data_IF_895684186089
#
_entry.id   IF_895684186089
#
_cell.length_a   1.000
_cell.length_b   1.000
_cell.length_c   1.000
_cell.angle_alpha   90.00
_cell.angle_beta   90.00
_cell.angle_gamma   90.00
#
_symmetry.space_group_name_H-M   'P 1'
#
loop_
_entity.id
_entity.type
_entity.pdbx_description
1 polymer ?
#
# COMPACT_ATOMS: atom_id res chain seq x y z
N UNK A 1 -26.27 10.58 10.12
CA UNK A 1 -25.14 10.01 10.05
C UNK A 1 -25.35 8.74 11.00
N UNK A 2 -25.83 7.53 10.00
CA UNK A 2 -25.59 6.18 10.63
C UNK A 2 -24.42 5.74 11.10
N UNK A 3 -24.08 5.06 11.91
CA UNK A 3 -23.08 4.46 12.77
C UNK A 3 -22.77 3.30 11.70
N UNK A 4 -21.81 3.23 10.79
CA UNK A 4 -21.17 2.38 9.79
C UNK A 4 -20.55 1.44 10.74
N UNK A 5 -20.46 0.33 10.88
CA UNK A 5 -19.41 -0.40 11.21
C UNK A 5 -18.46 -0.97 10.52
N UNK A 6 -18.44 -0.65 9.31
CA UNK A 6 -17.27 -0.75 8.36
C UNK A 6 -16.35 -2.25 7.82
N UNK A 7 -17.96 -2.80 8.37
CA UNK A 7 -17.67 -4.53 8.18
C UNK A 7 -17.83 -5.21 6.59
N UNK A 8 -18.14 -4.37 5.57
CA UNK A 8 -17.66 -4.75 3.64
C UNK A 8 -16.45 -3.30 3.36
N UNK A 9 -15.85 -4.20 2.68
CA UNK A 9 -14.33 -3.23 2.22
C UNK A 9 -14.22 -3.06 0.67
N UNK A 10 -14.01 -2.28 -0.10
CA UNK A 10 -13.69 -2.28 -1.39
C UNK A 10 -12.41 -1.94 -1.50
N UNK A 11 -11.81 -1.99 -2.66
CA UNK A 11 -10.11 -2.24 -3.15
C UNK A 11 -9.92 -1.91 -4.80
N UNK A 12 -9.46 -0.66 -4.71
CA UNK A 12 -8.91 -0.07 -5.96
C UNK A 12 -7.48 -0.62 -6.36
N UNK A 13 -6.62 -0.94 -7.06
CA UNK A 13 -5.66 -1.43 -7.27
C UNK A 13 -5.38 -0.89 -8.70
N UNK A 14 -3.97 0.15 -8.92
CA UNK A 14 -3.38 0.89 -10.34
C UNK A 14 -1.84 0.56 -10.09
N UNK A 15 -1.59 -0.18 -11.23
CA UNK A 15 -0.31 -0.96 -11.49
C UNK A 15 0.59 0.34 -12.56
N UNK A 16 1.50 1.40 -12.69
CA UNK A 16 2.07 2.15 -12.88
C UNK A 16 3.30 1.46 -12.92
N UNK A 17 4.42 1.69 -14.66
CA UNK A 17 5.34 1.30 -14.92
C UNK A 17 5.98 2.97 -14.89
N UNK A 18 7.23 2.45 -14.40
CA UNK A 18 8.45 3.30 -14.07
C UNK A 18 9.19 3.61 -15.14
N UNK A 19 9.69 4.94 -15.54
CA UNK A 19 10.18 4.71 -16.76
C UNK A 19 11.49 6.40 -16.26
N UNK A 20 12.64 5.98 -16.47
CA UNK A 20 13.41 7.28 -16.45
C UNK A 20 13.27 8.59 -17.48
N UNK A 21 12.54 8.22 -18.52
CA UNK A 21 12.46 8.88 -19.84
C UNK A 21 10.75 8.72 -20.64
N UNK A 22 10.59 9.66 -21.11
CA UNK A 22 9.10 9.42 -21.79
C UNK A 22 9.63 8.24 -22.89
N UNK A 23 8.59 7.26 -22.45
CA UNK A 23 8.55 6.15 -23.27
C UNK A 23 10.62 5.53 -23.59
N UNK A 24 11.06 5.09 -22.61
CA UNK A 24 12.34 4.71 -22.00
C UNK A 24 11.99 3.39 -21.35
N UNK A 25 13.16 2.42 -21.17
CA UNK A 25 13.30 0.89 -20.58
C UNK A 25 12.28 1.78 -19.06
N UNK A 26 11.48 0.33 -18.85
CA UNK A 26 11.12 0.15 -17.59
C UNK A 26 11.75 0.16 -16.89
N UNK A 27 11.97 0.64 -15.42
CA UNK A 27 13.13 0.83 -14.49
C UNK A 27 12.36 0.16 -13.18
N UNK A 28 11.07 0.23 -13.11
CA UNK A 28 10.51 -0.49 -11.83
C UNK A 28 8.92 -0.36 -11.82
N UNK A 29 8.61 -1.10 -11.29
CA UNK A 29 6.88 -1.23 -11.37
C UNK A 29 6.03 -0.51 -9.88
N UNK A 30 5.31 0.36 -9.46
CA UNK A 30 4.32 0.34 -8.57
C UNK A 30 2.56 0.11 -8.40
N UNK A 31 2.64 -0.42 -7.16
CA UNK A 31 1.09 -0.31 -6.83
C UNK A 31 0.69 0.82 -6.16
N UNK A 32 -0.24 1.83 -6.49
CA UNK A 32 -1.36 1.99 -5.72
C UNK A 32 -2.64 1.39 -5.66
N UNK A 33 -2.75 1.62 -3.95
CA UNK A 33 -3.68 1.04 -3.33
C UNK A 33 -5.11 2.27 -2.29
N UNK A 34 -6.10 1.64 -2.85
CA UNK A 34 -7.01 2.69 -1.94
C UNK A 34 -7.81 1.50 -1.45
N UNK A 35 -8.14 1.73 -0.14
CA UNK A 35 -9.26 1.09 0.53
C UNK A 35 -10.10 1.80 1.21
N UNK A 36 -11.91 1.66 0.96
CA UNK A 36 -12.83 2.14 1.23
C UNK A 36 -13.97 1.50 1.76
N UNK A 37 -14.78 2.17 3.40
CA UNK A 37 -15.90 1.50 3.47
C UNK A 37 -16.80 0.80 1.99
N UNK A 38 -17.53 0.02 1.78
CA UNK A 38 -18.29 -0.36 0.64
C UNK A 38 -19.71 -0.18 1.42
N UNK A 39 -19.81 -0.03 2.03
CA UNK A 39 -21.08 0.37 2.97
C UNK A 39 -21.42 2.14 2.86
N UNK A 40 -20.51 3.05 3.77
CA UNK A 40 -20.40 4.44 3.67
C UNK A 40 -19.24 5.37 3.18
N UNK A 41 -18.52 4.45 2.03
CA UNK A 41 -17.59 5.00 1.28
C UNK A 41 -16.66 5.78 1.94
N UNK A 42 -16.70 5.87 3.60
CA UNK A 42 -15.23 5.89 4.08
C UNK A 42 -14.10 5.68 3.58
N UNK A 43 -12.58 6.41 3.36
CA UNK A 43 -11.69 5.86 2.89
C UNK A 43 -10.69 6.04 4.41
N UNK A 44 -10.08 4.20 4.36
CA UNK A 44 -8.70 3.81 5.25
C UNK A 44 -8.16 4.07 4.65
N UNK A 45 -7.41 5.00 5.97
CA UNK A 45 -5.69 5.02 6.06
C UNK A 45 -4.84 4.19 6.74
N UNK A 46 -3.98 4.12 5.94
CA UNK A 46 -2.85 3.14 6.12
C UNK A 46 -1.96 3.52 7.28
N UNK A 47 -1.91 2.74 8.16
CA UNK A 47 -0.91 3.09 9.51
C UNK A 47 0.60 2.59 9.44
N UNK A 48 1.37 3.06 9.81
CA UNK A 48 2.76 2.45 10.25
C UNK A 48 3.43 2.75 9.08
N UNK A 49 2.69 3.29 7.73
CA UNK A 49 3.77 3.32 6.40
C UNK A 49 3.96 5.43 6.44
N UNK A 50 4.52 5.54 6.20
CA UNK A 50 5.39 7.28 6.00
C UNK A 50 5.15 7.44 4.63
N UNK A 51 4.40 8.97 4.99
CA UNK A 51 3.65 9.88 3.90
C UNK A 51 5.53 10.07 2.41
N UNK A 52 4.75 10.23 1.45
CA UNK A 52 5.73 10.75 0.39
C UNK A 52 5.65 10.00 -0.74
N UNK A 53 7.07 9.65 -1.29
CA UNK A 53 6.73 8.51 -2.49
C UNK A 53 8.37 8.24 -2.41
N UNK A 54 8.79 6.67 -2.55
CA UNK A 54 9.70 5.88 -2.41
C UNK A 54 10.39 4.94 -3.88
N UNK A 55 10.93 4.85 -4.07
CA UNK A 55 11.17 4.10 -5.14
C UNK A 55 11.51 2.37 -4.95
N UNK A 56 12.26 2.20 -3.87
CA UNK A 56 12.33 1.52 -3.14
C UNK A 56 11.61 0.41 -1.85
N UNK A 57 10.72 1.69 -1.35
CA UNK A 57 10.19 1.55 -0.18
C UNK A 57 8.33 1.78 -0.15
N UNK A 58 7.43 0.97 0.83
CA UNK A 58 5.92 1.60 0.55
C UNK A 58 6.02 3.37 1.08
N UNK A 59 5.04 3.88 0.41
CA UNK A 59 4.97 5.60 1.15
C UNK A 59 3.34 5.96 0.89
N UNK A 60 2.74 6.47 1.91
CA UNK A 60 1.34 6.53 1.59
C UNK A 60 1.39 8.09 1.10
N UNK A 61 -0.05 8.43 0.56
CA UNK A 61 -0.29 9.71 0.72
C UNK A 61 -0.42 10.70 1.60
N UNK A 62 0.03 11.85 1.50
CA UNK A 62 0.07 12.75 2.61
C UNK A 62 -1.61 12.87 3.16
N UNK A 63 -2.38 12.31 3.05
CA UNK A 63 -3.62 12.20 3.72
C UNK A 63 -3.92 10.68 3.99
N UNK A 64 -2.67 9.88 3.88
CA UNK A 64 -3.04 8.42 4.08
C UNK A 64 -3.72 7.59 3.64
N UNK A 65 -4.50 7.83 2.87
CA UNK A 65 -5.66 7.10 1.99
C UNK A 65 -5.41 6.24 0.69
N UNK A 66 -4.03 6.54 0.41
CA UNK A 66 -3.38 5.46 -0.78
C UNK A 66 -2.00 4.88 -0.19
N UNK A 67 -1.75 4.06 -0.41
CA UNK A 67 -0.44 2.89 -0.31
C UNK A 67 -0.20 3.04 -1.62
N UNK A 68 1.41 3.56 -2.09
CA UNK A 68 1.82 3.52 -2.66
C UNK A 68 3.18 2.72 -2.47
N UNK A 69 3.13 1.37 -3.02
CA UNK A 69 4.26 0.04 -3.60
C UNK A 69 4.97 -0.19 -4.07
N UNK A 70 6.17 -0.09 -3.83
CA UNK A 70 7.19 -0.77 -5.25
C UNK A 70 6.72 -2.30 -5.39
N UNK A 71 6.90 -2.61 -6.58
CA UNK A 71 6.94 -4.04 -6.57
C UNK A 71 7.48 -4.48 -8.12
N UNK A 72 7.57 -6.14 -8.22
CA UNK A 72 8.57 -6.33 -9.20
C UNK A 72 7.51 -7.99 -9.89
N UNK A 73 8.21 -7.88 -10.94
CA UNK A 73 7.82 -9.56 -11.55
C UNK A 73 8.52 -10.41 -11.01
N UNK A 74 7.91 -11.63 -10.27
CA UNK A 74 8.20 -12.83 -9.56
C UNK A 74 9.09 -14.30 -10.25
N UNK A 75 10.04 -13.18 -11.30
CA UNK A 75 10.66 -13.93 -12.42
C UNK A 75 11.62 -14.89 -11.95
N UNK A 76 12.32 -14.28 -10.59
CA UNK A 76 13.86 -14.49 -10.12
C UNK A 76 13.56 -15.20 -8.35
N UNK A 77 13.88 -16.06 -7.97
CA UNK A 77 13.95 -16.46 -6.68
C UNK A 77 14.52 -15.14 -5.57
N UNK A 78 13.53 -14.37 -5.18
CA UNK A 78 13.78 -13.33 -4.36
C UNK A 78 13.51 -14.02 -2.76
N UNK A 79 14.64 -13.94 -2.24
CA UNK A 79 14.54 -14.25 -0.52
C UNK A 79 14.62 -12.64 0.08
N UNK A 80 13.97 -12.48 1.29
CA UNK A 80 13.70 -11.77 1.89
C UNK A 80 15.17 -11.62 2.76
N UNK A 81 15.87 -10.39 2.90
CA UNK A 81 17.10 -10.48 3.24
C UNK A 81 16.92 -10.54 4.65
N UNK A 82 15.74 -10.01 5.20
CA UNK A 82 14.97 -10.01 6.82
C UNK A 82 13.78 -9.95 7.16
N UNK A 83 12.88 -10.90 7.64
CA UNK A 83 11.71 -11.43 8.67
C UNK A 83 12.22 -10.83 9.96
N UNK A 84 11.10 -9.28 9.75
CA UNK A 84 10.77 -9.10 11.69
C UNK A 84 9.58 -9.21 11.36
N UNK A 85 8.95 -10.18 12.83
CA UNK A 85 7.54 -9.96 12.92
C UNK A 85 7.36 -9.28 14.35
N UNK A 86 6.62 -8.11 14.42
CA UNK A 86 6.95 -7.69 15.83
C UNK A 86 5.50 -8.38 16.12
N UNK A 87 5.49 -9.15 17.24
CA UNK A 87 4.45 -8.99 17.93
C UNK A 87 3.52 -7.69 18.78
N UNK A 88 2.50 -8.14 18.61
CA UNK A 88 1.42 -6.70 19.56
C UNK A 88 1.82 -7.17 20.57
N UNK A 89 1.95 -6.03 22.22
CA UNK A 89 2.14 -6.42 23.52
C UNK A 89 0.84 -7.03 23.82
N UNK A 90 0.47 -8.50 24.26
CA UNK A 90 -0.25 -9.23 25.20
C UNK A 90 -0.67 -8.41 25.63
N UNK A 91 -2.31 -8.18 25.26
CA UNK A 91 -3.06 -7.16 26.28
C UNK A 91 -3.27 -7.99 27.86
N UNK A 92 -2.57 -7.05 28.89
CA UNK A 92 -3.33 -7.46 29.86
C UNK A 92 -4.82 -7.91 30.21
N UNK A 93 -5.15 -9.51 30.80
CA UNK A 93 -6.72 -9.91 30.84
C UNK A 93 -6.59 -9.11 32.68
#
# INVERSE_FOLDING_TARGET
MTKCKHEEFMASVSVARLTDEKAGPVTGYTASVKVHCAQCGVEFRFIGVPAGNHYAEPRVSVDGTELRAPIEPAEHTKFAPTASYAMPPRGKH
#
